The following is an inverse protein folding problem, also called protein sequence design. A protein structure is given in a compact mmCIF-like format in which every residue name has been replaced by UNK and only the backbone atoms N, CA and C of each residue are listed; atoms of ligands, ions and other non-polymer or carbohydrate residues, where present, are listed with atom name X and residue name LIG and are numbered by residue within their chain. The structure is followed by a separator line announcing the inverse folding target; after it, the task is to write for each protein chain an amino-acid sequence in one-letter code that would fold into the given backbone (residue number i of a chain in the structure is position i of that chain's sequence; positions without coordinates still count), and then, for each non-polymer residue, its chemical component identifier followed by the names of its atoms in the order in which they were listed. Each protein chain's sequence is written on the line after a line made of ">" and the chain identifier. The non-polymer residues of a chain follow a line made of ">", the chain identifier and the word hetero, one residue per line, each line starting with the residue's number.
data_IF_115893264947
#
_entry.id   IF_115893264947
#
_cell.length_a   1.000
_cell.length_b   1.000
_cell.length_c   1.000
_cell.angle_alpha   90.00
_cell.angle_beta   90.00
_cell.angle_gamma   90.00
#
_symmetry.space_group_name_H-M   'P 1'
#
loop_
_entity.id
_entity.type
_entity.pdbx_description
1 polymer ?
#
# COMPACT_ATOMS: atom_id res chain seq x y z
N UNK A 1 -69.95 -49.61 8.67
CA UNK A 1 -69.38 -50.13 9.16
C UNK A 1 -67.75 -50.04 9.46
N UNK A 2 -67.04 -49.82 10.50
CA UNK A 2 -66.45 -50.23 11.79
C UNK A 2 -65.65 -48.72 12.17
N UNK A 3 -65.74 -48.13 13.39
CA UNK A 3 -65.67 -47.98 14.45
C UNK A 3 -63.62 -47.62 14.65
N UNK A 4 -63.59 -46.75 15.08
CA UNK A 4 -63.61 -46.13 16.60
C UNK A 4 -62.11 -46.36 17.24
N UNK A 5 -61.47 -45.34 17.68
CA UNK A 5 -60.26 -45.63 18.33
C UNK A 5 -59.77 -44.25 18.94
N UNK A 6 -60.46 -43.22 19.64
CA UNK A 6 -59.72 -42.48 21.09
C UNK A 6 -58.80 -43.21 21.71
N UNK A 7 -58.01 -42.38 22.11
CA UNK A 7 -56.44 -43.14 22.50
C UNK A 7 -55.36 -41.71 22.83
N UNK A 8 -55.67 -40.97 24.57
CA UNK A 8 -54.28 -40.39 24.69
C UNK A 8 -53.71 -39.35 24.37
N UNK A 9 -53.75 -38.16 24.83
CA UNK A 9 -52.71 -36.91 24.78
C UNK A 9 -52.20 -37.17 25.91
N UNK A 10 -50.99 -38.03 25.85
CA UNK A 10 -50.45 -38.15 26.74
C UNK A 10 -49.02 -37.14 27.60
N UNK A 11 -49.69 -36.65 28.30
CA UNK A 11 -49.08 -35.28 29.30
C UNK A 11 -47.48 -35.82 29.71
N UNK A 12 -46.65 -35.44 28.54
CA UNK A 12 -45.28 -35.72 28.97
C UNK A 12 -44.54 -34.62 29.83
N UNK A 13 -44.15 -34.78 30.94
CA UNK A 13 -43.22 -34.27 31.93
C UNK A 13 -41.68 -34.46 31.33
N UNK A 14 -40.95 -32.88 30.99
CA UNK A 14 -39.76 -33.44 30.19
C UNK A 14 -39.05 -34.00 31.12
N UNK A 15 -38.12 -34.96 30.99
CA UNK A 15 -36.85 -35.57 31.60
C UNK A 15 -36.02 -34.89 32.09
N UNK A 16 -35.31 -35.14 32.54
CA UNK A 16 -34.31 -34.33 33.11
C UNK A 16 -33.50 -33.82 32.24
N UNK A 17 -32.82 -34.75 31.42
CA UNK A 17 -32.29 -34.59 30.20
C UNK A 17 -32.81 -33.78 29.19
N UNK A 18 -33.77 -33.14 29.23
CA UNK A 18 -34.69 -32.64 27.94
C UNK A 18 -34.01 -31.08 28.86
N UNK A 19 -34.71 -31.33 30.44
CA UNK A 19 -33.96 -29.40 31.01
C UNK A 19 -32.88 -29.18 30.88
N UNK A 20 -31.83 -29.95 31.16
CA UNK A 20 -30.66 -29.86 30.64
C UNK A 20 -30.27 -29.31 29.21
N UNK A 21 -30.64 -29.90 28.67
CA UNK A 21 -30.40 -29.13 26.96
C UNK A 21 -31.00 -28.23 26.56
N UNK A 22 -32.50 -27.95 27.37
CA UNK A 22 -32.99 -26.73 26.78
C UNK A 22 -32.22 -24.98 27.54
N UNK A 23 -31.75 -25.80 28.64
CA UNK A 23 -30.94 -24.40 29.40
C UNK A 23 -29.52 -24.35 28.80
N UNK A 24 -29.10 -25.13 28.33
CA UNK A 24 -27.67 -25.68 27.44
C UNK A 24 -28.07 -24.45 25.79
N UNK A 25 -28.94 -24.86 25.39
CA UNK A 25 -29.45 -23.53 23.91
C UNK A 25 -29.36 -22.57 24.74
N UNK A 26 -30.50 -22.01 25.65
CA UNK A 26 -30.77 -20.73 26.25
C UNK A 26 -29.38 -20.12 26.45
N UNK A 27 -28.36 -20.52 27.33
CA UNK A 27 -27.20 -20.48 27.34
C UNK A 27 -26.06 -19.91 26.21
N UNK A 28 -26.16 -20.93 25.08
CA UNK A 28 -25.46 -20.53 24.14
C UNK A 28 -26.32 -20.01 22.89
N UNK A 29 -28.09 -19.03 23.16
CA UNK A 29 -28.36 -18.32 22.09
C UNK A 29 -28.20 -16.70 22.95
N UNK A 30 -27.74 -17.06 24.49
CA UNK A 30 -27.53 -15.43 24.96
C UNK A 30 -26.00 -15.19 24.95
N UNK A 31 -25.68 -16.04 25.07
CA UNK A 31 -23.89 -15.94 24.57
C UNK A 31 -23.73 -15.37 23.51
N UNK A 32 -24.54 -15.96 22.24
CA UNK A 32 -24.07 -16.10 21.13
C UNK A 32 -25.04 -14.33 20.75
N UNK A 33 -25.86 -14.01 21.52
CA UNK A 33 -26.44 -12.45 20.90
C UNK A 33 -25.74 -11.69 21.90
N UNK A 34 -24.88 -11.70 23.03
CA UNK A 34 -24.07 -10.95 23.67
C UNK A 34 -22.99 -10.87 23.21
N UNK A 35 -22.05 -11.98 21.96
CA UNK A 35 -21.36 -11.26 21.09
C UNK A 35 -21.83 -10.36 20.29
N UNK A 36 -22.56 -10.83 19.27
CA UNK A 36 -22.76 -10.00 18.20
C UNK A 36 -23.44 -8.53 18.56
N UNK A 37 -23.76 -8.53 19.43
CA UNK A 37 -23.76 -6.67 20.32
C UNK A 37 -22.84 -6.49 20.68
N UNK A 38 -21.84 -6.59 21.08
CA UNK A 38 -20.94 -6.69 21.81
C UNK A 38 -19.70 -5.89 20.33
N UNK A 39 -20.18 -6.81 19.23
CA UNK A 39 -19.30 -6.39 17.92
C UNK A 39 -20.17 -5.45 17.37
N UNK A 40 -20.88 -5.61 17.52
CA UNK A 40 -21.68 -4.17 16.13
C UNK A 40 -21.64 -2.84 17.57
N UNK A 41 -21.14 -2.65 18.92
CA UNK A 41 -20.70 -1.86 19.61
C UNK A 41 -19.61 -1.53 19.00
N UNK A 42 -18.41 -2.05 18.68
CA UNK A 42 -17.21 -2.07 18.87
C UNK A 42 -16.95 -1.74 17.39
N UNK A 43 -17.61 -1.68 16.13
CA UNK A 43 -17.90 -1.34 15.06
C UNK A 43 -18.28 -0.39 15.04
N UNK A 44 -19.40 0.39 15.74
CA UNK A 44 -19.89 1.64 15.76
C UNK A 44 -19.41 2.70 16.18
N UNK A 45 -18.54 2.10 17.44
CA UNK A 45 -17.50 3.29 17.80
C UNK A 45 -16.19 3.40 17.10
N UNK A 46 -15.80 2.09 15.90
CA UNK A 46 -14.55 2.73 14.87
C UNK A 46 -15.02 3.46 13.76
N UNK A 47 -16.67 3.03 13.28
CA UNK A 47 -17.68 3.79 12.71
C UNK A 47 -17.14 5.62 12.51
N UNK A 48 -17.74 5.87 14.23
CA UNK A 48 -17.67 7.51 14.84
C UNK A 48 -16.59 7.92 15.49
N UNK A 49 -15.33 7.04 15.18
CA UNK A 49 -13.92 7.63 14.91
C UNK A 49 -13.10 7.72 13.74
N UNK A 50 -13.72 7.05 12.58
CA UNK A 50 -13.80 7.46 11.19
C UNK A 50 -14.46 8.75 11.01
N UNK A 51 -15.56 8.85 11.37
CA UNK A 51 -16.28 9.52 10.68
C UNK A 51 -15.80 11.14 11.32
N UNK A 52 -15.42 10.67 12.67
CA UNK A 52 -14.82 12.27 12.96
C UNK A 52 -13.54 12.71 12.20
N UNK A 53 -12.26 12.27 12.08
CA UNK A 53 -11.40 11.89 11.11
C UNK A 53 -11.69 12.36 9.57
N UNK A 54 -12.91 11.99 9.18
CA UNK A 54 -13.22 12.17 7.84
C UNK A 54 -13.60 14.05 8.08
N UNK A 55 -14.09 14.57 8.84
CA UNK A 55 -15.12 15.33 9.18
C UNK A 55 -13.37 16.67 9.61
N UNK A 56 -12.19 16.41 10.04
CA UNK A 56 -11.07 17.10 10.44
C UNK A 56 -10.28 17.35 8.55
N UNK A 57 -10.68 15.93 7.70
CA UNK A 57 -10.08 15.91 6.55
C UNK A 57 -10.64 17.11 5.81
N UNK A 58 -12.28 16.93 6.06
CA UNK A 58 -12.95 17.87 5.20
C UNK A 58 -13.13 18.93 5.22
N UNK A 59 -12.64 19.55 6.52
CA UNK A 59 -12.11 21.19 6.68
C UNK A 59 -10.92 21.52 6.27
N UNK A 60 -10.16 20.48 6.01
CA UNK A 60 -8.51 21.03 5.04
C UNK A 60 -8.68 21.61 4.11
N UNK A 61 -9.59 19.84 3.23
CA UNK A 61 -10.07 20.35 1.73
C UNK A 61 -10.42 21.65 1.84
N UNK A 62 -11.46 21.96 2.32
CA UNK A 62 -12.42 23.32 1.89
C UNK A 62 -11.32 24.61 2.14
N UNK A 63 -10.25 24.49 3.75
CA UNK A 63 -9.23 26.18 3.76
C UNK A 63 -9.03 25.93 2.25
N UNK A 64 -8.08 24.63 1.72
CA UNK A 64 -7.37 24.33 0.77
C UNK A 64 -8.19 25.10 -0.48
N UNK A 65 -9.17 24.69 -0.79
CA UNK A 65 -10.46 25.32 -1.83
C UNK A 65 -10.18 26.95 -1.55
N UNK A 66 -10.30 27.36 -0.82
CA UNK A 66 -10.74 28.55 -0.61
C UNK A 66 -9.10 29.37 -0.95
N UNK A 67 -8.14 29.30 -0.53
CA UNK A 67 -6.79 29.49 -1.00
C UNK A 67 -6.58 29.14 -2.49
N UNK A 68 -6.87 28.16 -3.37
CA UNK A 68 -6.93 27.97 -4.29
C UNK A 68 -8.13 28.87 -5.24
N UNK A 69 -9.03 29.34 -4.71
CA UNK A 69 -9.84 30.32 -5.40
C UNK A 69 -9.26 31.87 -4.97
N UNK A 70 -8.86 32.44 -4.10
CA UNK A 70 -8.21 33.58 -3.93
C UNK A 70 -6.59 33.89 -5.04
N UNK A 71 -5.90 32.61 -5.14
CA UNK A 71 -4.86 32.51 -6.23
C UNK A 71 -5.84 32.84 -7.52
N UNK A 72 -6.97 32.25 -7.68
CA UNK A 72 -7.60 32.41 -9.30
C UNK A 72 -7.52 33.86 -9.25
N UNK A 73 -8.45 34.19 -8.18
CA UNK A 73 -8.50 35.49 -8.91
C UNK A 73 -7.55 36.65 -8.72
N UNK A 74 -6.33 35.77 -8.05
CA UNK A 74 -5.20 36.92 -8.48
C UNK A 74 -4.79 36.71 -9.76
N UNK A 75 -4.08 35.84 -10.15
CA UNK A 75 -4.04 35.24 -11.49
C UNK A 75 -4.65 36.30 -12.43
N UNK A 76 -6.05 36.07 -12.32
CA UNK A 76 -7.15 36.89 -13.46
C UNK A 76 -6.61 38.21 -12.94
N UNK A 77 -6.24 38.88 -11.76
CA UNK A 77 -5.89 40.00 -11.51
C UNK A 77 -4.87 40.31 -12.15
N UNK A 78 -4.15 39.76 -12.21
CA UNK A 78 -2.75 40.02 -12.68
C UNK A 78 -2.79 39.79 -14.32
N UNK A 79 -3.25 38.80 -14.88
CA UNK A 79 -3.63 38.38 -15.95
C UNK A 79 -4.24 40.30 -17.11
N UNK A 80 -5.00 40.83 -16.22
CA UNK A 80 -5.88 41.67 -16.85
C UNK A 80 -4.64 42.98 -16.86
N UNK A 81 -4.15 43.05 -15.73
CA UNK A 81 -2.83 44.34 -15.29
C UNK A 81 -2.11 44.57 -16.77
N UNK A 82 -1.47 42.77 -17.15
CA UNK A 82 -0.23 42.52 -18.01
C UNK A 82 -0.74 42.91 -19.67
N UNK A 83 -2.36 42.32 -19.84
CA UNK A 83 -2.97 42.66 -21.00
C UNK A 83 -3.41 43.94 -21.45
N UNK A 84 -3.15 44.75 -20.06
CA UNK A 84 -3.74 46.48 -20.14
C UNK A 84 -2.13 47.25 -20.01
N UNK A 85 -1.11 46.51 -19.68
CA UNK A 85 0.39 47.21 -19.67
C UNK A 85 0.40 47.68 -21.15
N UNK A 86 -0.04 48.03 -21.78
CA UNK A 86 0.51 48.23 -23.42
C UNK A 86 0.43 49.79 -23.09
N UNK A 87 0.11 50.37 -22.17
CA UNK A 87 0.50 52.08 -21.99
C UNK A 87 1.41 51.91 -20.43
N UNK A 88 2.80 52.90 -20.44
CA UNK A 88 2.98 53.28 -20.07
C UNK A 88 3.09 54.02 -18.50
N UNK A 89 1.61 53.84 -17.89
CA UNK A 89 1.74 54.74 -16.72
C UNK A 89 1.05 53.92 -15.53
N UNK A 90 1.01 52.06 -15.43
CA UNK A 90 0.84 51.73 -14.64
C UNK A 90 1.70 50.63 -13.86
N UNK A 91 2.69 51.12 -13.86
CA UNK A 91 3.97 50.82 -13.80
C UNK A 91 4.19 50.11 -11.90
N UNK A 92 3.67 51.32 -11.50
CA UNK A 92 3.55 51.24 -9.95
C UNK A 92 2.98 50.99 -9.30
N UNK A 93 1.42 50.47 -9.66
CA UNK A 93 0.46 49.67 -9.61
C UNK A 93 0.73 48.28 -9.50
N UNK A 94 1.40 47.78 -10.59
CA UNK A 94 2.18 46.98 -11.37
C UNK A 94 3.26 46.24 -9.93
N UNK A 95 4.05 46.74 -9.43
CA UNK A 95 4.98 46.63 -8.77
C UNK A 95 4.37 46.30 -7.21
N UNK A 96 3.70 47.22 -6.91
CA UNK A 96 2.91 47.26 -5.47
C UNK A 96 2.17 45.70 -5.65
N UNK A 97 1.67 45.71 -6.17
CA UNK A 97 1.00 44.22 -6.50
C UNK A 97 1.91 43.16 -6.43
N UNK A 98 2.91 43.42 -7.04
CA UNK A 98 3.85 42.19 -7.20
C UNK A 98 4.50 42.03 -6.08
N UNK A 99 4.97 42.88 -5.23
CA UNK A 99 5.51 43.31 -3.90
C UNK A 99 4.55 42.70 -2.59
N UNK A 100 2.97 42.75 -2.78
CA UNK A 100 1.89 42.21 -2.08
C UNK A 100 2.09 40.30 -2.58
N UNK A 101 2.21 40.02 -3.78
CA UNK A 101 2.09 38.70 -4.36
C UNK A 101 3.38 37.97 -3.39
N UNK A 102 4.23 38.64 -3.47
CA UNK A 102 5.82 38.45 -2.91
C UNK A 102 5.62 38.13 -1.26
N UNK A 103 4.70 38.94 -0.41
CA UNK A 103 4.87 39.55 0.41
C UNK A 103 3.65 37.82 1.09
N UNK A 104 2.86 37.50 0.20
CA UNK A 104 1.51 36.76 0.69
C UNK A 104 2.80 35.63 0.41
N UNK A 105 3.30 35.33 -1.05
CA UNK A 105 4.01 33.39 -1.01
C UNK A 105 5.03 33.63 0.01
N UNK A 106 5.77 34.96 0.56
CA UNK A 106 6.59 34.62 2.01
C UNK A 106 5.84 34.18 3.28
N UNK A 107 4.71 34.63 3.47
CA UNK A 107 3.59 34.07 4.39
C UNK A 107 3.30 32.99 4.69
N UNK A 108 3.09 32.31 3.30
CA UNK A 108 2.58 31.04 3.19
C UNK A 108 4.40 30.17 3.33
N UNK A 109 5.35 30.84 3.10
CA UNK A 109 6.61 29.67 3.28
C UNK A 109 6.74 29.81 5.02
N UNK A 110 6.71 30.95 5.28
CA UNK A 110 6.75 30.87 6.75
C UNK A 110 5.60 30.45 7.78
N UNK A 111 4.59 30.11 6.77
CA UNK A 111 3.46 28.86 7.37
C UNK A 111 3.34 27.50 7.47
N UNK A 112 4.07 27.10 6.41
CA UNK A 112 4.33 25.90 5.77
C UNK A 112 6.01 25.81 6.72
N UNK A 113 6.86 26.37 6.87
CA UNK A 113 7.52 26.05 8.01
C UNK A 113 7.48 26.28 9.26
N UNK A 114 6.10 26.68 9.86
CA UNK A 114 5.75 26.51 10.89
C UNK A 114 5.01 25.45 11.28
N UNK A 115 4.44 25.00 10.15
CA UNK A 115 3.51 23.99 10.35
C UNK A 115 4.62 22.80 9.85
N UNK A 116 6.21 22.51 9.10
CA UNK A 116 7.14 20.89 8.91
C UNK A 116 7.26 21.63 10.74
N UNK A 117 7.45 22.77 11.27
CA UNK A 117 8.28 22.56 12.80
C UNK A 117 7.59 22.23 13.73
N UNK A 118 6.21 22.29 13.17
CA UNK A 118 4.97 21.90 14.43
C UNK A 118 4.61 20.74 14.35
N UNK A 119 4.43 19.83 13.08
CA UNK A 119 4.23 18.52 12.55
C UNK A 119 5.54 17.91 12.60
N UNK A 120 5.22 17.47 14.46
CA UNK A 120 5.77 16.51 15.22
C UNK A 120 6.13 15.36 14.50
N UNK A 121 7.09 15.21 14.46
CA UNK A 121 7.86 13.42 13.92
C UNK A 121 7.03 12.46 14.29
N UNK A 122 5.87 12.16 14.09
CA UNK A 122 5.00 11.29 14.15
C UNK A 122 5.37 9.92 14.14
N UNK A 123 6.53 9.81 13.01
CA UNK A 123 7.92 8.87 13.36
C UNK A 123 8.35 9.49 12.21
N UNK A 124 9.54 10.02 12.29
CA UNK A 124 10.90 10.22 11.37
C UNK A 124 11.05 8.88 11.25
N UNK A 125 10.25 8.24 10.15
CA UNK A 125 11.09 7.22 9.96
C UNK A 125 12.06 6.77 9.08
N UNK A 126 12.55 6.25 9.71
CA UNK A 126 14.07 5.06 8.54
C UNK A 126 13.71 5.62 7.18
N UNK A 127 14.66 6.19 6.55
CA UNK A 127 14.45 5.99 4.68
C UNK A 127 13.83 4.51 4.18
N UNK A 128 13.05 4.16 3.46
CA UNK A 128 13.17 2.98 3.06
C UNK A 128 13.79 2.25 2.04
N UNK A 129 13.69 1.24 2.22
CA UNK A 129 14.58 0.60 0.63
C UNK A 129 13.69 0.59 -0.41
N UNK A 130 14.44 1.44 -1.32
CA UNK A 130 13.46 1.30 -2.92
C UNK A 130 14.23 -0.24 -3.23
N UNK A 131 13.13 -0.92 -3.04
CA UNK A 131 12.80 -2.38 -3.77
C UNK A 131 12.37 -2.38 -5.21
N UNK A 132 13.09 -2.81 -6.51
CA UNK A 132 12.60 -3.17 -6.94
C UNK A 132 12.79 -4.48 -7.82
N UNK A 133 11.16 -5.01 -7.72
CA UNK A 133 11.07 -6.44 -7.87
C UNK A 133 11.32 -7.01 -9.56
N UNK A 134 11.29 -7.96 -9.55
CA UNK A 134 11.70 -9.26 -11.01
C UNK A 134 10.70 -8.63 -12.39
N UNK A 135 9.59 -8.14 -11.62
CA UNK A 135 8.55 -7.59 -12.60
C UNK A 135 8.47 -6.82 -13.06
N UNK A 136 9.88 -5.68 -12.19
CA UNK A 136 9.86 -4.01 -12.69
C UNK A 136 9.27 -3.20 -11.86
N UNK A 137 8.10 -3.47 -10.84
CA UNK A 137 8.04 -3.18 -9.85
C UNK A 137 8.57 -2.40 -8.90
N UNK A 138 8.67 -0.76 -8.68
CA UNK A 138 9.37 -0.30 -8.11
C UNK A 138 8.42 -0.19 -6.32
N UNK A 139 8.67 -0.15 -5.13
CA UNK A 139 8.11 -0.43 -4.30
C UNK A 139 9.12 0.00 -2.95
N UNK A 140 8.44 0.94 -1.67
CA UNK A 140 9.20 1.16 -0.83
C UNK A 140 9.36 0.00 0.44
N UNK A 141 10.49 -0.67 0.86
CA UNK A 141 10.05 -1.12 2.47
C UNK A 141 10.97 -0.76 3.29
N UNK A 142 9.99 -0.42 4.70
CA UNK A 142 10.11 0.11 5.20
C UNK A 142 10.58 -1.16 6.66
N UNK A 143 12.25 -1.23 7.06
CA UNK A 143 12.71 -1.83 7.92
C UNK A 143 11.97 -2.12 9.44
N UNK A 144 11.51 -0.81 9.66
CA UNK A 144 10.61 -0.93 11.03
C UNK A 144 9.45 -2.35 10.89
N UNK A 145 8.52 -2.65 9.83
CA UNK A 145 7.98 -3.42 9.45
C UNK A 145 7.96 -4.82 8.93
N UNK A 146 9.16 -4.48 7.98
CA UNK A 146 9.74 -6.13 7.60
C UNK A 146 11.21 -6.25 8.13
N UNK A 147 11.21 -7.21 9.02
CA UNK A 147 12.36 -6.90 10.37
C UNK A 147 13.10 -8.48 10.43
N UNK A 148 12.50 -9.39 9.40
CA UNK A 148 12.95 -10.45 9.03
C UNK A 148 12.76 -10.86 7.49
N UNK A 149 14.21 -12.01 7.17
CA UNK A 149 13.75 -12.82 5.95
C UNK A 149 12.49 -13.37 5.81
N UNK A 150 12.21 -13.96 6.78
CA UNK A 150 10.54 -14.52 6.93
C UNK A 150 9.51 -13.57 6.50
N UNK A 151 9.21 -12.70 6.88
CA UNK A 151 8.29 -11.24 6.64
C UNK A 151 8.37 -10.69 5.23
N UNK A 152 9.61 -10.85 4.88
CA UNK A 152 10.09 -10.35 3.38
C UNK A 152 9.50 -11.34 2.45
N UNK A 153 10.03 -12.47 2.54
CA UNK A 153 9.40 -13.78 1.89
C UNK A 153 8.34 -13.93 1.62
N UNK A 154 7.64 -13.44 2.91
CA UNK A 154 5.68 -13.71 2.88
C UNK A 154 5.38 -12.57 2.01
N UNK A 155 6.00 -11.00 2.12
CA UNK A 155 5.49 -10.25 0.83
C UNK A 155 5.97 -10.60 -0.35
N UNK A 156 7.04 -11.13 -0.31
CA UNK A 156 7.36 -11.68 -1.82
C UNK A 156 6.43 -13.11 -2.82
N UNK A 157 5.95 -13.92 -1.51
CA UNK A 157 4.90 -14.83 -2.27
C UNK A 157 3.51 -14.17 -2.41
N UNK A 158 2.99 -12.91 -1.71
CA UNK A 158 1.66 -12.55 -2.01
C UNK A 158 1.95 -11.74 -3.03
N UNK A 159 3.10 -10.99 -3.49
CA UNK A 159 3.57 -10.36 -4.71
C UNK A 159 3.75 -11.15 -5.87
N UNK A 160 3.98 -12.73 -5.91
CA UNK A 160 4.28 -13.13 -6.96
C UNK A 160 3.38 -14.46 -7.00
N UNK A 161 2.28 -14.25 -6.35
CA UNK A 161 1.04 -15.47 -6.30
C UNK A 161 0.63 -15.31 -7.43
N UNK A 162 0.48 -14.41 -8.60
CA UNK A 162 0.04 -15.10 -9.73
C UNK A 162 0.74 -15.41 -10.60
N UNK A 163 2.09 -15.03 -10.40
CA UNK A 163 3.04 -15.34 -11.27
C UNK A 163 4.40 -15.29 -10.84
N UNK A 164 5.20 -16.31 -10.56
CA UNK A 164 6.37 -16.18 -9.90
C UNK A 164 6.82 -17.33 -8.92
N UNK A 165 5.31 -17.50 -7.77
CA UNK A 165 5.33 -17.98 -7.10
C UNK A 165 6.46 -19.35 -6.52
N UNK A 166 6.33 -19.94 -7.60
CA UNK A 166 7.20 -21.18 -7.14
C UNK A 166 9.06 -20.98 -7.64
N UNK A 167 9.35 -19.80 -8.02
CA UNK A 167 10.46 -19.43 -8.30
C UNK A 167 10.57 -18.85 -6.53
N UNK A 168 9.80 -18.02 -6.24
CA UNK A 168 10.34 -17.31 -4.63
C UNK A 168 10.33 -18.88 -3.70
N UNK A 169 9.29 -19.85 -3.85
CA UNK A 169 9.09 -20.69 -2.96
C UNK A 169 10.57 -21.46 -3.04
N UNK A 170 11.29 -21.61 -4.10
CA UNK A 170 12.60 -22.09 -4.11
C UNK A 170 13.69 -21.44 -3.97
N UNK A 171 13.11 -20.27 -3.87
CA UNK A 171 14.66 -19.47 -3.54
C UNK A 171 15.60 -19.25 -4.61
N UNK A 172 15.16 -19.24 -5.98
CA UNK A 172 15.09 -19.27 -7.42
C UNK A 172 15.03 -17.46 -7.72
N UNK A 173 16.10 -16.87 -7.13
CA UNK A 173 15.83 -15.20 -7.19
C UNK A 173 17.39 -15.25 -6.60
N UNK A 174 17.99 -13.44 -7.33
CA UNK A 174 18.85 -12.63 -6.37
C UNK A 174 18.20 -11.79 -6.13
N UNK A 175 18.93 -10.78 -5.37
CA UNK A 175 18.71 -9.81 -5.16
C UNK A 175 20.52 -9.00 -4.56
N UNK A 176 20.32 -7.75 -5.00
CA UNK A 176 21.61 -6.58 -5.75
C UNK A 176 21.09 -5.69 -4.98
N UNK A 177 22.44 -4.82 -4.44
CA UNK A 177 22.38 -2.96 -4.67
C UNK A 177 22.61 -3.00 -5.81
N UNK A 178 21.76 -1.78 -6.27
CA UNK A 178 21.93 -0.94 -7.41
C UNK A 178 23.04 -0.45 -8.03
N UNK A 179 23.58 0.03 -6.63
CA UNK A 179 24.99 1.19 -7.00
C UNK A 179 26.30 0.32 -6.66
N UNK A 180 26.35 -0.51 -6.21
CA UNK A 180 27.76 -1.48 -5.70
C UNK A 180 27.87 -2.63 -6.29
N UNK A 181 26.43 -2.55 -6.61
CA UNK A 181 26.32 -4.31 -7.67
C UNK A 181 26.66 -5.64 -6.59
N UNK A 182 26.24 -5.48 -5.26
CA UNK A 182 27.06 -5.90 -4.38
C UNK A 182 25.30 -6.99 -3.91
N UNK A 183 25.71 -8.57 -4.15
CA UNK A 183 24.80 -9.90 -3.94
C UNK A 183 23.88 -9.36 -1.88
N UNK A 184 22.86 -9.33 -2.18
CA UNK A 184 22.30 -9.13 -1.22
C UNK A 184 21.71 -10.85 -0.30
N UNK A 185 22.36 -11.21 0.30
CA UNK A 185 22.72 -12.92 0.97
C UNK A 185 21.08 -12.81 2.21
N UNK A 186 20.18 -13.14 2.14
CA UNK A 186 19.49 -13.32 3.23
C UNK A 186 19.79 -14.09 4.45
N UNK A 187 20.76 -14.91 4.32
CA UNK A 187 20.73 -15.89 5.50
C UNK A 187 21.78 -15.30 6.37
N UNK A 188 22.43 -13.94 5.86
CA UNK A 188 22.87 -13.49 7.26
C UNK A 188 21.97 -12.69 7.88
N UNK A 189 22.31 -12.20 9.11
CA UNK A 189 21.17 -11.19 9.57
C UNK A 189 20.55 -10.11 9.14
N UNK A 190 19.28 -10.04 9.62
CA UNK A 190 18.57 -8.93 8.71
C UNK A 190 19.24 -7.84 8.03
N UNK A 191 19.76 -7.11 9.50
CA UNK A 191 20.07 -5.52 9.44
C UNK A 191 21.60 -5.88 8.69
N UNK A 192 22.03 -6.88 8.86
CA UNK A 192 23.15 -6.56 7.25
C UNK A 192 22.70 -6.81 6.19
N UNK A 193 21.57 -7.19 5.74
CA UNK A 193 21.08 -7.33 4.68
C UNK A 193 21.07 -6.06 3.76
N UNK A 194 20.28 -5.31 4.89
CA UNK A 194 19.25 -3.83 4.25
C UNK A 194 20.06 -2.68 5.02
N UNK A 195 19.91 -1.58 4.19
CA UNK A 195 20.37 -0.15 5.23
C UNK A 195 19.22 0.61 4.91
N UNK A 196 19.34 1.64 5.56
CA UNK A 196 18.14 2.64 4.97
C UNK A 196 18.51 3.61 4.00
N UNK A 197 17.81 3.31 2.83
CA UNK A 197 18.02 4.03 1.51
C UNK A 197 18.75 3.65 0.66
N UNK A 198 18.73 2.50 0.99
CA UNK A 198 19.38 1.38 -0.49
C UNK A 198 17.98 1.20 -1.50
N UNK A 199 18.85 0.97 -2.73
CA UNK A 199 18.02 0.79 -3.69
C UNK A 199 18.43 -0.69 -4.44
N UNK A 200 17.28 -1.75 -3.86
CA UNK A 200 17.61 -3.48 -4.22
C UNK A 200 16.91 -3.64 -5.07
N UNK A 201 17.70 -4.65 -6.11
CA UNK A 201 16.99 -4.76 -7.87
C UNK A 201 16.84 -5.94 -7.29
N UNK A 202 15.74 -7.26 -8.09
CA UNK A 202 15.57 -8.80 -7.51
C UNK A 202 15.77 -9.01 -9.10
N UNK A 203 16.08 -10.30 -9.35
CA UNK A 203 16.17 -11.09 -10.55
C UNK A 203 15.68 -12.11 -10.35
N UNK A 204 14.81 -12.99 -11.17
CA UNK A 204 14.70 -14.37 -11.22
C UNK A 204 15.76 -15.10 -11.50
N UNK A 205 15.91 -16.45 -11.33
CA UNK A 205 17.07 -17.19 -11.67
C UNK A 205 16.28 -18.20 -12.24
N UNK A 206 16.39 -18.84 -13.39
CA UNK A 206 16.02 -19.48 -14.99
C UNK A 206 17.40 -20.51 -14.75
N UNK A 207 17.41 -21.76 -14.54
CA UNK A 207 17.99 -22.90 -15.23
C UNK A 207 17.51 -23.07 -16.47
N UNK A 208 18.33 -23.08 -17.50
CA UNK A 208 18.24 -23.93 -18.72
C UNK A 208 18.32 -25.69 -18.49
N UNK A 209 17.16 -25.80 -18.21
CA UNK A 209 17.32 -27.91 -18.82
C UNK A 209 17.20 -27.99 -20.23
N UNK A 210 18.48 -28.56 -20.10
CA UNK A 210 19.23 -29.34 -21.30
C UNK A 210 17.85 -30.27 -21.58
N UNK A 211 16.95 -29.77 -22.04
CA UNK A 211 16.44 -30.61 -23.49
C UNK A 211 17.59 -30.28 -24.28
N UNK A 212 17.96 -31.74 -24.93
CA UNK A 212 19.13 -31.99 -26.14
C UNK A 212 18.22 -31.75 -27.14
N UNK A 213 18.13 -30.27 -27.48
CA UNK A 213 17.08 -29.99 -29.46
C UNK A 213 15.88 -29.01 -28.84
N UNK A 214 16.73 -28.06 -28.38
CA UNK A 214 15.64 -27.01 -28.14
C UNK A 214 16.37 -25.73 -29.56
N UNK A 215 15.63 -26.52 -30.57
CA UNK A 215 15.85 -25.40 -31.62
C UNK A 215 15.20 -24.08 -31.64
N UNK A 216 16.20 -23.10 -31.78
CA UNK A 216 15.05 -21.38 -31.90
C UNK A 216 14.31 -21.38 -33.38
N UNK A 217 13.66 -21.08 -33.22
CA UNK A 217 12.40 -21.36 -34.41
C UNK A 217 12.77 -20.08 -35.33
N UNK A 218 13.76 -18.96 -34.96
CA UNK A 218 13.91 -17.90 -36.42
C UNK A 218 15.69 -18.47 -36.92
N UNK A 219 16.21 -19.10 -36.27
CA UNK A 219 17.35 -19.01 -37.25
C UNK A 219 18.49 -20.94 -36.92
N UNK A 220 18.20 -21.16 -38.16
CA UNK A 220 18.89 -22.54 -38.18
C UNK A 220 20.14 -22.50 -38.55
N UNK A 221 21.25 -22.62 -36.36
CA UNK A 221 22.61 -22.53 -36.21
C UNK A 221 22.79 -23.14 -35.13
N UNK A 222 23.31 -24.27 -35.22
CA UNK A 222 23.76 -25.25 -34.17
C UNK A 222 25.16 -24.38 -33.40
N UNK A 223 25.28 -23.56 -32.98
CA UNK A 223 26.08 -23.19 -31.56
C UNK A 223 26.76 -24.24 -30.75
N UNK A 224 27.53 -24.74 -30.67
CA UNK A 224 28.23 -25.55 -29.92
C UNK A 224 29.03 -24.64 -29.03
N UNK A 225 28.12 -24.36 -27.77
CA UNK A 225 29.13 -23.31 -26.97
C UNK A 225 28.99 -23.96 -25.52
N UNK A 226 30.47 -23.83 -25.07
CA UNK A 226 30.38 -24.40 -23.86
C UNK A 226 30.17 -23.38 -22.60
N UNK A 227 29.27 -24.43 -21.95
CA UNK A 227 28.61 -23.92 -20.67
C UNK A 227 29.69 -22.92 -19.27
N UNK A 228 29.35 -22.08 -19.29
CA UNK A 228 29.70 -20.82 -18.04
C UNK A 228 29.05 -19.85 -18.09
N UNK A 229 28.47 -18.99 -18.74
CA UNK A 229 27.52 -18.11 -18.62
C UNK A 229 26.20 -17.49 -18.34
N UNK A 230 26.23 -17.17 -17.07
CA UNK A 230 24.52 -16.29 -16.92
C UNK A 230 24.07 -15.90 -18.07
N UNK A 231 22.59 -16.45 -18.42
CA UNK A 231 21.76 -15.38 -20.01
C UNK A 231 20.89 -14.29 -18.61
N UNK A 232 21.40 -12.80 -19.10
CA UNK A 232 20.48 -11.73 -18.93
C UNK A 232 19.67 -12.16 -19.72
N UNK A 233 18.34 -12.05 -20.02
CA UNK A 233 17.50 -11.41 -21.18
C UNK A 233 17.10 -10.38 -20.87
N UNK A 234 17.56 -9.78 -21.68
CA UNK A 234 17.32 -8.01 -22.24
C UNK A 234 16.00 -7.93 -22.93
N UNK A 235 15.06 -7.78 -22.47
CA UNK A 235 13.66 -7.26 -23.15
C UNK A 235 14.23 -5.51 -23.85
N UNK A 236 14.28 -5.55 -25.03
CA UNK A 236 14.46 -4.75 -26.25
C UNK A 236 13.14 -4.23 -25.50
N UNK A 237 13.14 -3.02 -24.65
CA UNK A 237 12.26 -1.77 -25.07
C UNK A 237 12.41 -0.88 -26.14
N UNK A 238 11.76 -1.08 -26.97
CA UNK A 238 11.51 -0.77 -28.63
C UNK A 238 10.80 0.70 -28.15
N UNK A 239 10.93 2.06 -27.77
CA UNK A 239 9.99 3.12 -27.62
C UNK A 239 9.01 3.29 -28.81
#
# INVERSE_FOLDING_TARGET
>A
MHERGLGVKANLRPSSCTFVIYNLSVDYQVSSYAGENSRLEQQQRANNQQNSEIVLANQGIKTNQQILNTHTDLILSLTKLVTNAATHEHTEELKDLMLEVLKANLQVYDIVRAMQGTMSHQIERQQPVLFLDACGRLSPIHLEFINSPEAFLAVLRVRFKDCGLQKIERKQFALEESQTKRTVDLRRPWHQCFLPGQKIVMSMIFTRTETPGSTCPGYQYESTIDTSYEVECIEEFTI
#
